data_IF_479470424699
#
_entry.id   IF_479470424699
#
_cell.length_a   1.000
_cell.length_b   1.000
_cell.length_c   1.000
_cell.angle_alpha   90.00
_cell.angle_beta   90.00
_cell.angle_gamma   90.00
#
_symmetry.space_group_name_H-M   'P 1'
#
loop_
_entity.id
_entity.type
_entity.pdbx_description
1 polymer ?
#
# COMPACT_ATOMS: atom_id res chain seq x y z
N UNK A 1 21.80 18.61 -21.34
CA UNK A 1 22.49 17.34 -21.29
C UNK A 1 23.88 17.43 -20.55
N UNK A 2 24.72 18.86 -20.18
CA UNK A 2 25.54 19.06 -18.67
C UNK A 2 25.33 18.49 -17.47
N UNK A 3 23.85 18.74 -17.35
CA UNK A 3 23.31 18.80 -15.84
C UNK A 3 23.23 17.07 -15.50
N UNK A 4 22.58 15.96 -16.62
CA UNK A 4 22.71 15.04 -16.16
C UNK A 4 23.79 14.22 -16.21
N UNK A 5 24.91 14.95 -17.11
CA UNK A 5 26.46 14.11 -17.02
C UNK A 5 27.06 14.29 -15.56
N UNK A 6 26.73 15.79 -14.56
CA UNK A 6 27.01 15.93 -13.04
C UNK A 6 26.22 14.94 -12.42
N UNK A 7 25.12 14.76 -12.45
CA UNK A 7 24.61 13.87 -11.69
C UNK A 7 24.47 12.37 -11.74
N UNK A 8 24.89 11.99 -12.80
CA UNK A 8 25.87 10.64 -13.25
C UNK A 8 27.05 10.48 -12.67
N UNK A 9 28.10 11.68 -12.60
CA UNK A 9 29.68 11.69 -12.18
C UNK A 9 29.11 11.54 -10.68
N UNK A 10 28.31 12.58 -9.96
CA UNK A 10 28.25 12.64 -8.99
C UNK A 10 27.77 11.25 -8.02
N UNK A 11 26.98 10.18 -8.72
CA UNK A 11 26.15 9.28 -8.34
C UNK A 11 27.21 7.72 -8.88
N UNK A 12 28.55 8.39 -9.23
CA UNK A 12 29.82 7.39 -9.34
C UNK A 12 30.74 7.56 -8.82
N UNK A 13 30.79 8.70 -7.55
CA UNK A 13 31.65 8.92 -6.31
C UNK A 13 31.48 8.75 -5.41
N UNK A 14 30.25 7.72 -4.81
CA UNK A 14 29.16 7.43 -3.39
C UNK A 14 29.75 6.26 -3.53
N UNK A 15 30.32 5.21 -4.17
CA UNK A 15 30.76 4.16 -3.81
C UNK A 15 32.14 3.19 -3.29
N UNK A 16 32.57 4.66 -2.44
CA UNK A 16 33.84 4.35 -1.42
C UNK A 16 33.95 5.30 -0.06
N UNK A 17 32.17 5.37 0.80
CA UNK A 17 32.26 5.47 1.57
C UNK A 17 33.01 4.52 3.10
N UNK A 18 34.36 4.46 3.32
CA UNK A 18 34.76 3.61 4.24
C UNK A 18 33.95 4.33 5.50
N UNK A 19 33.78 2.95 6.68
CA UNK A 19 32.84 4.01 7.79
C UNK A 19 34.04 4.28 8.09
N UNK A 20 34.03 5.26 9.19
CA UNK A 20 35.10 6.04 9.70
C UNK A 20 34.14 5.56 11.43
N UNK A 21 34.65 5.05 12.32
CA UNK A 21 34.22 5.46 13.81
C UNK A 21 34.34 7.33 13.73
N UNK A 22 33.00 7.26 13.83
CA UNK A 22 32.74 8.70 14.49
C UNK A 22 33.29 9.27 15.59
N UNK A 23 34.19 8.28 16.73
CA UNK A 23 34.39 8.73 17.72
C UNK A 23 35.64 7.87 18.02
N UNK A 24 37.05 8.40 18.40
CA UNK A 24 38.34 8.26 18.59
C UNK A 24 38.17 7.43 19.53
N UNK A 25 38.97 5.67 19.18
CA UNK A 25 38.94 4.71 20.65
C UNK A 25 39.53 5.59 21.76
N UNK A 26 39.27 4.57 22.82
CA UNK A 26 40.19 5.82 23.83
C UNK A 26 41.52 4.76 23.97
N UNK A 27 42.38 5.37 24.37
CA UNK A 27 43.69 4.78 24.50
C UNK A 27 43.83 3.59 25.47
N UNK A 28 44.11 2.62 25.81
CA UNK A 28 44.53 2.03 26.61
C UNK A 28 45.88 2.02 27.18
N UNK A 29 46.79 2.27 28.30
CA UNK A 29 48.04 2.75 28.65
C UNK A 29 48.11 1.21 28.73
N UNK A 30 47.61 -0.31 28.52
CA UNK A 30 48.00 -1.40 28.59
C UNK A 30 48.35 -2.27 27.05
N UNK A 31 49.00 -1.58 26.12
CA UNK A 31 49.65 -2.34 25.20
C UNK A 31 48.75 -3.26 24.04
N UNK A 32 47.30 -2.69 24.76
CA UNK A 32 46.22 -3.80 24.24
C UNK A 32 46.00 -3.23 22.90
N UNK A 33 46.08 -3.99 22.14
CA UNK A 33 46.00 -4.26 20.61
C UNK A 33 44.42 -4.90 20.05
N UNK A 34 44.13 -3.76 19.75
CA UNK A 34 42.25 -4.40 19.44
C UNK A 34 42.27 -5.06 18.36
N UNK A 35 41.63 -6.24 18.40
CA UNK A 35 41.57 -7.61 17.16
C UNK A 35 41.49 -6.80 16.17
N UNK A 36 41.30 -6.91 14.74
CA UNK A 36 40.90 -6.28 13.96
C UNK A 36 39.40 -7.39 13.82
N UNK A 37 38.42 -6.58 13.94
CA UNK A 37 37.67 -7.76 13.66
C UNK A 37 36.81 -7.17 12.19
N UNK A 38 37.78 -7.61 11.08
CA UNK A 38 36.80 -8.34 10.27
C UNK A 38 35.25 -8.74 10.36
N UNK A 39 34.40 -8.26 10.43
CA UNK A 39 33.30 -8.43 9.80
C UNK A 39 33.11 -8.71 8.82
N UNK A 40 32.79 -9.79 7.90
CA UNK A 40 32.37 -9.64 6.39
C UNK A 40 30.84 -9.08 6.58
N UNK A 41 31.53 -7.96 5.80
CA UNK A 41 30.52 -6.69 5.23
C UNK A 41 29.69 -7.43 4.01
N UNK A 42 28.21 -7.59 4.92
CA UNK A 42 27.35 -8.56 4.34
C UNK A 42 27.46 -7.80 2.96
N UNK A 43 27.64 -7.85 1.12
CA UNK A 43 27.07 -7.10 0.07
C UNK A 43 25.98 -7.01 0.30
N UNK A 44 24.93 -6.01 1.42
CA UNK A 44 23.81 -5.49 0.78
C UNK A 44 23.28 -4.83 -0.48
N UNK A 45 24.57 -4.88 -1.00
CA UNK A 45 24.15 -3.83 -2.08
C UNK A 45 23.55 -5.16 -3.57
N UNK A 46 24.22 -6.27 -3.27
CA UNK A 46 24.08 -7.41 -4.53
C UNK A 46 22.70 -8.04 -4.13
N UNK A 47 22.89 -8.14 -2.71
CA UNK A 47 20.96 -8.32 -2.66
C UNK A 47 19.94 -7.28 -3.13
N UNK A 48 19.82 -6.19 -3.06
CA UNK A 48 19.43 -4.84 -3.60
C UNK A 48 19.00 -5.08 -4.81
N UNK A 49 20.04 -5.42 -5.94
CA UNK A 49 19.44 -5.80 -6.92
C UNK A 49 19.17 -7.15 -8.05
N UNK A 50 19.54 -8.07 -6.80
CA UNK A 50 18.63 -9.36 -6.91
C UNK A 50 17.53 -8.93 -6.77
N UNK A 51 16.64 -8.58 -5.07
CA UNK A 51 15.59 -8.13 -5.34
C UNK A 51 14.35 -7.57 -6.65
N UNK A 52 15.01 -6.40 -7.16
CA UNK A 52 14.68 -5.32 -8.14
C UNK A 52 14.77 -6.49 -9.82
N UNK A 53 15.67 -7.03 -9.49
CA UNK A 53 15.55 -8.24 -10.51
C UNK A 53 14.51 -9.35 -10.49
N UNK A 54 14.63 -9.79 -9.17
CA UNK A 54 13.06 -10.85 -9.33
C UNK A 54 12.33 -10.26 -9.56
N UNK A 55 12.24 -9.02 -8.86
CA UNK A 55 10.85 -8.42 -8.57
C UNK A 55 9.99 -8.21 -10.08
N UNK A 56 10.88 -7.59 -11.02
CA UNK A 56 10.56 -6.86 -12.65
C UNK A 56 10.32 -8.26 -13.37
N UNK A 57 11.09 -9.54 -13.16
CA UNK A 57 11.34 -11.07 -13.78
C UNK A 57 9.94 -11.63 -13.73
N UNK A 58 9.53 -11.60 -11.98
CA UNK A 58 7.98 -12.18 -11.36
C UNK A 58 6.89 -11.84 -11.81
N UNK A 59 7.09 -10.42 -12.01
CA UNK A 59 5.81 -9.30 -12.00
C UNK A 59 6.19 -9.62 -14.16
N UNK A 60 6.83 -9.55 -14.69
CA UNK A 60 6.65 -10.03 -16.14
C UNK A 60 6.32 -11.37 -16.73
N UNK A 61 6.30 -11.85 -15.77
CA UNK A 61 6.00 -13.63 -15.93
C UNK A 61 4.55 -13.38 -16.04
N UNK A 62 4.36 -13.23 -14.63
CA UNK A 62 2.45 -13.40 -14.19
C UNK A 62 1.79 -12.45 -15.15
N UNK A 63 2.76 -10.99 -15.63
CA UNK A 63 1.86 -10.34 -16.57
C UNK A 63 1.53 -11.18 -17.74
N UNK A 64 2.30 -12.03 -18.42
CA UNK A 64 3.25 -12.94 -19.58
C UNK A 64 1.95 -14.12 -19.24
N UNK A 65 1.35 -14.54 -18.20
CA UNK A 65 0.64 -15.66 -17.40
C UNK A 65 -0.75 -15.36 -17.48
N UNK A 66 -1.15 -13.74 -17.07
CA UNK A 66 -2.36 -13.26 -17.31
C UNK A 66 -3.03 -13.20 -18.97
N UNK A 67 -2.06 -12.15 -19.60
CA UNK A 67 -2.54 -11.68 -20.44
C UNK A 67 -2.40 -12.66 -21.64
N UNK A 68 -1.46 -13.46 -21.65
CA UNK A 68 -0.51 -14.37 -23.20
C UNK A 68 -1.54 -15.52 -22.74
N UNK A 69 -1.29 -16.34 -21.86
CA UNK A 69 -1.46 -17.62 -21.74
C UNK A 69 -2.61 -17.85 -20.90
N UNK A 70 -3.60 -16.96 -20.20
CA UNK A 70 -4.31 -17.31 -19.39
C UNK A 70 -5.12 -18.17 -18.53
N UNK A 71 -3.47 -18.29 -17.81
CA UNK A 71 -3.81 -19.49 -16.47
C UNK A 71 -3.18 -19.94 -15.21
N UNK A 72 -4.35 -20.07 -14.49
CA UNK A 72 -3.80 -19.99 -13.03
C UNK A 72 -2.35 -20.28 -12.56
N UNK A 73 -1.99 -21.96 -13.03
CA UNK A 73 -0.83 -22.76 -12.78
C UNK A 73 0.28 -21.77 -12.33
N UNK A 74 0.90 -20.78 -13.45
CA UNK A 74 2.46 -20.40 -12.96
C UNK A 74 2.00 -19.21 -12.00
N UNK A 75 1.01 -18.39 -11.73
CA UNK A 75 0.74 -17.63 -10.78
C UNK A 75 0.96 -18.06 -9.42
N UNK A 76 -0.38 -19.37 -9.28
CA UNK A 76 0.42 -20.08 -7.93
C UNK A 76 1.93 -20.65 -7.69
N UNK A 77 2.89 -20.77 -8.96
CA UNK A 77 4.03 -21.01 -8.61
C UNK A 77 4.88 -19.45 -7.96
N UNK A 78 4.60 -18.67 -8.72
CA UNK A 78 4.93 -17.47 -8.03
C UNK A 78 4.54 -17.15 -6.71
N UNK A 79 3.38 -17.37 -6.64
CA UNK A 79 2.72 -16.75 -5.45
C UNK A 79 3.94 -17.94 -4.33
N UNK A 80 3.99 -18.79 -4.42
CA UNK A 80 5.09 -19.98 -3.19
C UNK A 80 6.47 -19.35 -3.48
N UNK A 81 6.81 -18.72 -4.30
CA UNK A 81 8.29 -18.35 -4.93
C UNK A 81 7.95 -17.03 -3.83
N UNK A 82 7.39 -16.17 -4.13
CA UNK A 82 6.80 -14.77 -3.71
C UNK A 82 7.28 -14.75 -1.95
N UNK A 83 6.34 -15.81 -1.38
CA UNK A 83 6.03 -16.08 -0.23
C UNK A 83 7.28 -16.58 0.37
N UNK A 84 7.51 -17.73 -0.03
CA UNK A 84 9.01 -17.97 0.18
C UNK A 84 10.60 -17.33 0.26
N UNK A 85 10.50 -16.19 -0.73
CA UNK A 85 11.74 -15.83 -0.83
C UNK A 85 11.33 -14.02 -0.45
N UNK A 86 10.48 -13.10 -0.83
CA UNK A 86 10.20 -12.10 -0.60
C UNK A 86 9.76 -11.53 1.23
N UNK A 87 8.71 -12.44 1.65
CA UNK A 87 8.32 -13.22 2.68
C UNK A 87 9.10 -13.63 3.97
N UNK A 88 9.63 -14.84 3.68
CA UNK A 88 10.34 -15.62 4.64
C UNK A 88 12.13 -14.98 4.80
N UNK A 89 12.10 -15.64 3.63
CA UNK A 89 14.36 -15.40 3.01
C UNK A 89 14.19 -13.23 3.86
N UNK A 90 13.62 -12.91 2.75
CA UNK A 90 13.72 -11.27 3.02
C UNK A 90 13.23 -10.64 4.01
N UNK A 91 12.40 -11.35 5.04
CA UNK A 91 11.56 -10.98 6.26
C UNK A 91 11.05 -9.87 5.83
N UNK A 92 10.14 -9.86 4.61
CA UNK A 92 9.29 -8.63 4.76
C UNK A 92 10.06 -7.15 3.91
N UNK A 93 11.09 -7.22 3.80
CA UNK A 93 11.68 -6.31 3.00
C UNK A 93 11.96 -6.40 1.51
N UNK A 94 12.21 -5.44 0.88
CA UNK A 94 11.41 -4.29 1.07
C UNK A 94 10.14 -4.11 0.90
N UNK A 95 9.31 -3.55 2.13
CA UNK A 95 7.89 -3.77 1.59
C UNK A 95 7.14 -2.46 1.04
N UNK A 96 6.79 -2.91 -0.17
CA UNK A 96 5.86 -2.12 -1.11
C UNK A 96 4.83 -1.18 -0.53
N UNK A 97 3.96 -1.65 0.44
CA UNK A 97 2.62 -0.82 1.26
C UNK A 97 3.59 0.22 1.70
N UNK A 98 4.85 -0.03 2.91
CA UNK A 98 5.38 1.20 3.32
C UNK A 98 5.95 2.37 2.87
N UNK A 99 6.57 1.31 1.60
CA UNK A 99 7.49 2.69 0.99
C UNK A 99 6.54 3.83 0.19
N UNK A 100 5.26 3.90 0.56
CA UNK A 100 4.40 4.75 0.25
C UNK A 100 4.66 6.31 0.84
N UNK A 101 5.39 5.71 2.49
CA UNK A 101 5.49 6.68 3.60
C UNK A 101 6.47 7.38 3.18
N UNK A 102 7.49 6.46 2.83
CA UNK A 102 8.55 7.12 2.34
C UNK A 102 8.76 8.04 1.36
N UNK A 103 8.08 7.53 0.32
CA UNK A 103 8.22 8.28 -0.95
C UNK A 103 7.69 9.31 -0.54
N UNK A 104 6.30 9.60 0.36
CA UNK A 104 5.66 10.75 0.74
C UNK A 104 6.75 11.85 1.63
N UNK A 105 7.29 10.82 2.63
CA UNK A 105 8.30 12.13 3.01
C UNK A 105 9.13 12.83 2.09
N UNK A 106 10.34 11.68 1.71
CA UNK A 106 11.25 12.33 0.45
C UNK A 106 10.61 13.63 -0.29
N UNK A 107 9.24 13.49 -0.91
CA UNK A 107 8.68 14.52 -1.41
C UNK A 107 8.61 15.78 -0.64
N UNK A 108 8.17 15.93 0.64
CA UNK A 108 8.02 16.76 1.83
C UNK A 108 8.88 17.29 2.37
N UNK A 109 10.26 16.53 2.62
CA UNK A 109 11.38 16.55 3.18
C UNK A 109 13.06 16.58 1.87
N UNK A 110 13.52 17.62 1.34
CA UNK A 110 14.35 17.49 1.06
C UNK A 110 15.55 17.24 1.57
N UNK A 111 15.53 17.47 3.06
CA UNK A 111 16.47 16.45 3.44
C UNK A 111 16.57 14.63 3.80
N UNK A 112 15.56 14.34 3.09
CA UNK A 112 15.57 12.92 3.75
C UNK A 112 15.85 11.96 2.33
N UNK A 113 17.09 11.52 3.14
CA UNK A 113 17.56 10.56 1.51
C UNK A 113 16.60 8.88 1.51
N UNK A 114 16.11 8.97 0.05
CA UNK A 114 15.22 8.02 0.02
C UNK A 114 15.94 6.77 -0.61
N UNK A 115 16.30 5.40 -0.60
CA UNK A 115 16.81 4.70 -1.01
C UNK A 115 16.18 4.14 -2.57
N UNK A 116 16.91 4.13 -3.62
CA UNK A 116 16.93 3.75 -4.43
C UNK A 116 15.85 2.37 -4.55
N UNK A 117 16.06 1.46 -3.63
CA UNK A 117 15.79 0.00 -4.17
C UNK A 117 14.29 0.24 -3.61
N UNK A 118 13.84 1.09 -2.24
CA UNK A 118 12.21 1.53 -1.81
C UNK A 118 11.55 1.75 -3.08
N UNK A 119 12.05 3.30 -3.78
CA UNK A 119 11.48 4.05 -4.86
C UNK A 119 11.10 3.40 -5.81
N UNK A 120 12.08 1.95 -6.41
CA UNK A 120 11.92 1.01 -7.69
C UNK A 120 10.34 0.01 -6.75
N UNK A 121 11.01 -0.33 -5.71
CA UNK A 121 9.48 -1.23 -5.35
C UNK A 121 8.55 -0.51 -5.05
N UNK A 122 8.26 0.74 -5.17
CA UNK A 122 7.17 1.49 -4.93
C UNK A 122 6.49 1.95 -6.38
N UNK A 123 7.53 2.63 -7.34
CA UNK A 123 7.19 2.70 -8.75
C UNK A 123 7.17 1.72 -9.48
N UNK A 124 7.85 0.46 -9.63
CA UNK A 124 7.48 -0.48 -10.46
C UNK A 124 6.61 -1.09 -10.67
N UNK A 125 5.65 -1.46 -9.43
CA UNK A 125 4.23 -1.95 -9.37
C UNK A 125 3.13 -1.50 -10.05
N UNK A 126 3.67 0.21 -9.79
CA UNK A 126 2.72 1.18 -10.38
C UNK A 126 2.37 1.22 -11.92
N UNK A 127 3.93 1.18 -12.18
CA UNK A 127 3.93 0.82 -13.81
C UNK A 127 3.35 -0.07 -14.24
N UNK A 128 3.73 -1.68 -13.83
CA UNK A 128 2.85 -2.44 -14.19
C UNK A 128 1.81 -2.40 -14.01
N UNK A 129 0.62 -2.02 -12.88
CA UNK A 129 -0.90 -1.47 -12.75
C UNK A 129 -1.13 -0.70 -13.96
N UNK A 130 -0.56 0.10 -14.14
CA UNK A 130 -0.83 0.96 -15.52
C UNK A 130 -1.16 -0.06 -16.46
N UNK A 131 0.23 -0.59 -16.95
CA UNK A 131 0.27 -1.53 -18.26
C UNK A 131 -0.30 -2.42 -18.19
N UNK A 132 -0.44 -3.67 -17.40
CA UNK A 132 -1.01 -4.73 -17.47
C UNK A 132 -2.33 -4.92 -16.34
N UNK A 133 -2.71 -4.24 -15.69
CA UNK A 133 -3.62 -4.08 -14.15
C UNK A 133 -2.74 -4.42 -13.36
N UNK A 134 -3.36 -5.35 -12.01
CA UNK A 134 -2.73 -5.43 -10.81
C UNK A 134 -2.00 -6.74 -10.51
N UNK A 135 -1.17 -7.11 -11.29
CA UNK A 135 -0.33 -8.14 -11.38
C UNK A 135 0.69 -8.46 -10.13
N UNK A 136 0.63 -7.65 -9.78
CA UNK A 136 1.71 -7.44 -8.45
C UNK A 136 1.05 -7.65 -7.28
N UNK A 137 -0.18 -7.63 -7.39
CA UNK A 137 -0.85 -8.35 -6.78
C UNK A 137 -1.48 -9.39 -6.75
N UNK A 138 -1.45 -10.22 -7.51
CA UNK A 138 -1.99 -11.53 -8.34
C UNK A 138 -1.58 -12.54 -7.54
N UNK A 139 0.51 -12.63 -7.26
CA UNK A 139 1.22 -13.34 -6.85
C UNK A 139 2.32 -13.25 -6.78
N UNK A 140 3.05 -12.03 -6.96
CA UNK A 140 4.43 -11.43 -6.22
C UNK A 140 4.30 -10.79 -5.42
N UNK A 141 3.26 -9.69 -4.94
CA UNK A 141 3.10 -9.56 -3.68
C UNK A 141 2.40 -11.03 -2.67
N UNK A 142 3.72 -10.86 -1.94
CA UNK A 142 3.86 -11.88 -0.40
C UNK A 142 2.60 -11.50 0.46
N UNK A 143 2.19 -10.88 0.71
CA UNK A 143 0.92 -10.98 1.06
C UNK A 143 -0.63 -10.98 0.54
N UNK A 144 -0.06 -10.89 -0.85
CA UNK A 144 -1.60 -11.28 -1.51
C UNK A 144 -1.57 -12.86 -1.72
N UNK A 145 -0.44 -13.21 -2.25
CA UNK A 145 0.26 -14.88 -2.25
C UNK A 145 -0.30 -15.43 -1.10
N UNK A 146 0.22 -15.26 -0.01
CA UNK A 146 -0.04 -16.08 1.36
C UNK A 146 -1.80 -16.06 1.65
N UNK A 147 -2.39 -15.07 1.29
CA UNK A 147 -3.66 -14.95 1.54
C UNK A 147 -4.08 -15.89 0.49
N UNK A 148 -3.55 -15.46 -0.69
CA UNK A 148 -4.21 -16.55 -1.76
C UNK A 148 -4.10 -17.98 -1.82
N UNK A 149 -2.88 -18.74 -0.96
CA UNK A 149 -2.80 -19.88 -0.82
C UNK A 149 -3.04 -20.26 0.56
N UNK A 150 -3.99 -19.76 1.53
CA UNK A 150 -4.58 -19.98 2.68
C UNK A 150 -6.44 -20.27 2.34
N UNK A 151 -6.79 -19.30 1.04
CA UNK A 151 -8.30 -19.48 0.87
C UNK A 151 -8.66 -20.85 0.24
N UNK A 152 -9.29 -21.19 1.40
CA UNK A 152 -10.36 -22.42 0.90
C UNK A 152 -11.65 -22.07 0.05
N UNK A 153 -12.48 -21.10 0.83
CA UNK A 153 -13.56 -21.29 0.61
C UNK A 153 -13.71 -19.57 0.50
N UNK A 154 -15.01 -19.16 -0.91
CA UNK A 154 -14.91 -18.00 -0.73
C UNK A 154 -16.76 -17.29 -0.35
N UNK A 155 -16.80 -16.91 0.83
CA UNK A 155 -18.00 -16.01 1.36
C UNK A 155 -18.23 -14.39 0.60
N UNK A 156 -19.24 -14.23 -0.13
CA UNK A 156 -19.47 -12.97 -0.71
C UNK A 156 -20.15 -12.03 0.33
N UNK A 157 -19.68 -10.90 0.71
CA UNK A 157 -20.11 -10.03 1.12
C UNK A 157 -21.08 -9.36 0.48
N UNK A 158 -21.81 -8.46 1.11
CA UNK A 158 -23.29 -7.88 0.63
C UNK A 158 -22.30 -6.75 -0.01
N UNK A 159 -23.20 -5.85 -0.72
CA UNK A 159 -22.57 -5.21 -1.86
C UNK A 159 -22.71 -3.75 -1.08
N UNK A 160 -23.62 -3.57 -0.14
CA UNK A 160 -23.43 -2.60 0.80
C UNK A 160 -21.93 -2.29 1.79
N UNK A 161 -21.75 -3.54 2.15
CA UNK A 161 -20.95 -3.61 3.35
C UNK A 161 -19.51 -3.72 2.23
N UNK A 162 -19.25 -4.31 1.48
CA UNK A 162 -18.35 -4.51 0.36
C UNK A 162 -17.83 -2.43 0.13
N UNK A 163 -18.84 -1.84 -0.37
CA UNK A 163 -19.04 -0.51 -0.54
C UNK A 163 -18.51 0.36 0.36
N UNK A 164 -18.91 0.50 2.01
CA UNK A 164 -18.68 0.98 2.83
C UNK A 164 -17.18 0.65 3.56
N UNK A 165 -16.63 -0.99 3.22
CA UNK A 165 -15.22 -1.22 3.41
C UNK A 165 -14.49 -0.57 2.23
N UNK A 166 -14.81 -0.37 1.17
CA UNK A 166 -14.18 -0.24 0.02
C UNK A 166 -13.24 1.28 0.28
N UNK A 167 -13.83 1.96 1.51
CA UNK A 167 -13.35 3.61 1.59
C UNK A 167 -11.77 3.37 2.74
N UNK A 168 -11.83 2.16 3.58
CA UNK A 168 -11.04 2.05 4.70
C UNK A 168 -9.54 2.21 3.51
N UNK A 169 -8.99 1.79 2.80
CA UNK A 169 -8.03 1.42 2.65
C UNK A 169 -7.56 2.96 1.77
N UNK A 170 -8.70 3.82 0.94
CA UNK A 170 -8.37 5.59 1.43
C UNK A 170 -8.05 6.43 1.98
N UNK A 171 -8.72 6.17 3.40
CA UNK A 171 -9.05 6.82 4.61
C UNK A 171 -7.53 6.52 5.30
N UNK A 172 -7.20 5.17 5.43
CA UNK A 172 -6.21 4.85 5.86
C UNK A 172 -4.48 5.32 4.81
N UNK A 173 -4.57 5.40 3.15
CA UNK A 173 -3.82 5.96 2.35
C UNK A 173 -3.42 7.57 3.12
N UNK A 174 -4.67 8.07 2.88
CA UNK A 174 -4.59 9.63 3.80
C UNK A 174 -4.20 9.95 4.72
N UNK A 175 -4.48 9.54 5.90
CA UNK A 175 -3.93 9.70 7.18
C UNK A 175 -2.11 9.11 6.56
N UNK A 176 -2.28 7.83 6.60
CA UNK A 176 -0.66 7.34 6.24
C UNK A 176 0.20 8.44 5.63
N UNK A 177 -0.30 9.60 4.41
CA UNK A 177 0.52 10.50 4.00
C UNK A 177 0.48 11.74 4.40
N UNK A 178 -0.85 11.91 5.43
CA UNK A 178 -0.64 12.69 6.62
C UNK A 178 0.68 13.04 7.44
N UNK A 179 0.46 11.76 8.10
CA UNK A 179 1.23 11.63 9.69
C UNK A 179 3.25 11.39 8.80
N UNK A 180 3.03 10.80 7.74
CA UNK A 180 4.27 10.80 6.97
C UNK A 180 4.92 12.05 6.85
N UNK A 181 4.25 13.25 5.94
CA UNK A 181 4.48 14.43 5.33
C UNK A 181 4.81 15.50 6.75
N UNK A 182 4.04 15.09 7.88
CA UNK A 182 4.07 15.73 9.09
C UNK A 182 5.37 15.45 10.05
N UNK A 183 6.40 14.76 9.51
CA UNK A 183 7.26 13.75 9.89
C UNK A 183 7.09 13.26 11.71
N UNK A 184 6.16 12.68 11.89
CA UNK A 184 5.50 12.59 13.25
C UNK A 184 5.37 10.43 13.32
N UNK A 185 4.49 10.17 12.43
CA UNK A 185 4.96 8.78 12.67
C UNK A 185 4.53 8.03 11.22
N UNK A 186 5.35 6.91 11.06
CA UNK A 186 4.77 5.95 10.29
C UNK A 186 4.12 4.87 10.67
N UNK A 187 2.43 5.03 10.62
CA UNK A 187 1.58 4.20 10.56
C UNK A 187 1.62 3.00 10.02
N UNK A 188 1.75 3.57 8.70
CA UNK A 188 1.64 2.11 7.44
C UNK A 188 2.41 1.35 7.86
N UNK A 189 3.54 1.10 8.68
CA UNK A 189 4.50 0.76 8.53
C UNK A 189 4.50 -0.44 10.47
N UNK A 190 3.70 0.58 11.25
CA UNK A 190 3.41 0.32 12.35
C UNK A 190 2.05 -1.05 12.50
N UNK A 191 1.54 -0.37 11.78
CA UNK A 191 0.31 -1.72 11.85
C UNK A 191 0.27 -2.59 10.66
N UNK A 192 1.41 -2.93 10.18
CA UNK A 192 2.02 -3.62 9.06
C UNK A 192 1.44 -5.05 9.74
N UNK A 193 0.59 -5.96 9.26
CA UNK A 193 0.82 -7.54 9.79
C UNK A 193 1.93 -8.30 9.22
N UNK A 194 2.31 -7.69 8.09
CA UNK A 194 4.05 -8.47 8.06
C UNK A 194 4.82 -8.47 8.67
N UNK A 195 5.38 -7.91 9.56
CA UNK A 195 6.31 -7.67 9.97
C UNK A 195 5.86 -9.06 11.28
N UNK A 196 4.74 -8.99 11.63
CA UNK A 196 4.38 -9.80 12.53
C UNK A 196 4.49 -11.29 12.16
N UNK A 197 4.29 -11.51 11.05
CA UNK A 197 3.73 -12.74 10.38
C UNK A 197 5.64 -13.50 9.48
N UNK A 198 6.55 -12.37 9.08
CA UNK A 198 7.25 -13.24 8.44
C UNK A 198 8.78 -13.36 9.22
N UNK A 199 8.45 -12.00 10.10
CA UNK A 199 9.92 -12.07 10.92
C UNK A 199 9.83 -12.76 12.56
N UNK A 200 8.49 -13.56 12.60
CA UNK A 200 7.96 -13.99 13.61
C UNK A 200 8.09 -13.17 14.69
N UNK A 201 8.09 -11.59 14.82
CA UNK A 201 8.65 -10.95 15.63
C UNK A 201 7.86 -10.22 16.00
N UNK A 202 7.31 -9.42 16.92
CA UNK A 202 6.02 -8.48 17.30
C UNK A 202 5.83 -8.06 18.55
N UNK A 203 5.16 -6.60 18.54
CA UNK A 203 3.94 -6.43 19.63
C UNK A 203 2.59 -7.91 19.44
N UNK A 204 2.19 -8.29 20.41
CA UNK A 204 1.34 -9.28 20.91
C UNK A 204 -0.13 -9.10 19.58
N UNK A 205 -0.10 -7.23 20.16
CA UNK A 205 -1.33 -7.18 19.19
C UNK A 205 -0.97 -7.27 17.87
N UNK A 206 -0.44 -6.97 17.58
CA UNK A 206 0.09 -7.31 15.52
C UNK A 206 0.48 -8.86 15.24
N UNK A 207 0.74 -9.63 15.96
CA UNK A 207 0.45 -10.79 15.67
C UNK A 207 -1.16 -11.51 15.59
N UNK A 208 -1.59 -11.40 16.85
CA UNK A 208 -2.91 -11.71 17.06
C UNK A 208 -3.70 -10.58 15.77
N UNK A 209 -3.55 -9.50 15.39
CA UNK A 209 -4.18 -8.87 13.91
C UNK A 209 -3.70 -9.58 12.46
N UNK A 210 -2.76 -9.56 12.95
CA UNK A 210 -2.16 -10.64 11.36
C UNK A 210 -2.71 -11.61 10.72
N UNK A 211 -2.52 -12.78 12.50
CA UNK A 211 -3.71 -14.03 12.70
C UNK A 211 -4.96 -13.99 12.23
N UNK A 212 -5.42 -13.12 12.71
CA UNK A 212 -6.93 -13.08 12.83
C UNK A 212 -7.20 -12.27 11.18
N UNK A 213 -6.47 -11.54 10.30
CA UNK A 213 -6.67 -11.37 9.08
C UNK A 213 -6.07 -12.61 8.26
N UNK A 214 -5.10 -13.48 8.72
CA UNK A 214 -5.45 -14.87 7.59
C UNK A 214 -6.52 -15.70 8.10
N UNK A 215 -6.71 -15.92 8.92
CA UNK A 215 -8.70 -16.68 9.45
C UNK A 215 -9.16 -16.32 8.68
N UNK A 216 -9.53 -15.06 8.48
CA UNK A 216 -10.73 -14.54 7.61
C UNK A 216 -10.45 -14.43 6.11
N UNK A 217 -8.85 -14.65 5.72
CA UNK A 217 -8.42 -14.74 4.31
C UNK A 217 -9.06 -16.18 3.93
N UNK A 218 -9.01 -17.15 4.96
CA UNK A 218 -9.77 -18.68 4.54
C UNK A 218 -11.30 -18.37 3.59
N UNK A 219 -12.17 -17.76 4.12
CA UNK A 219 -13.43 -17.42 3.89
C UNK A 219 -13.57 -16.42 3.32
N UNK A 220 -13.10 -15.17 3.37
CA UNK A 220 -13.54 -13.86 2.48
C UNK A 220 -12.41 -13.56 1.24
N UNK A 221 -11.13 -14.51 0.74
CA UNK A 221 -10.49 -14.29 0.36
C UNK A 221 -9.95 -12.65 -0.07
N UNK A 222 -8.75 -13.01 0.05
CA UNK A 222 -8.05 -11.55 0.27
C UNK A 222 -8.34 -10.66 1.02
N UNK A 223 -8.95 -10.43 2.34
CA UNK A 223 -9.43 -9.75 3.09
C UNK A 223 -8.77 -8.01 3.42
N UNK A 224 -7.25 -8.32 3.48
CA UNK A 224 -6.40 -7.18 3.73
C UNK A 224 -6.31 -6.61 2.08
N UNK A 225 -6.28 -7.44 1.43
CA UNK A 225 -6.11 -6.19 0.16
C UNK A 225 -7.01 -5.81 -1.01
N UNK A 226 -8.54 -6.05 -0.04
CA UNK A 226 -9.68 -6.02 -0.37
C UNK A 226 -10.17 -4.75 0.48
N UNK A 227 -9.58 -4.65 1.80
CA UNK A 227 -10.14 -3.56 2.92
C UNK A 227 -9.48 -2.71 3.39
N UNK A 228 -7.91 -2.83 3.65
CA UNK A 228 -7.08 -2.55 4.16
C UNK A 228 -6.21 -1.79 3.68
N UNK A 229 -5.23 -2.58 2.55
CA UNK A 229 -3.96 -2.00 1.85
C UNK A 229 -4.17 -0.75 0.89
N UNK A 230 -3.25 0.26 1.74
CA UNK A 230 -3.50 1.12 0.81
C UNK A 230 -2.93 1.31 -0.33
N UNK A 231 -1.77 0.90 -0.41
CA UNK A 231 -1.08 0.48 -1.65
C UNK A 231 -1.93 -0.55 -2.85
N UNK A 232 -2.90 -0.92 -2.27
CA UNK A 232 -3.91 -1.67 -3.52
C UNK A 232 -5.03 -0.51 -3.50
N UNK A 233 -5.35 0.08 -3.28
CA UNK A 233 -6.50 1.22 -3.40
C UNK A 233 -5.06 2.43 -4.35
N UNK A 234 -3.88 2.60 -4.06
CA UNK A 234 -2.96 3.32 -5.09
C UNK A 234 -3.56 2.46 -6.00
N UNK A 235 -3.01 1.30 -6.67
CA UNK A 235 -2.89 0.75 -7.67
C UNK A 235 -4.66 0.29 -8.44
N UNK A 236 -5.39 0.14 -7.75
CA UNK A 236 -6.98 0.43 -8.51
C UNK A 236 -6.87 1.56 -9.09
N UNK A 237 -6.37 2.60 -8.78
CA UNK A 237 -6.93 3.88 -9.80
C UNK A 237 -5.65 4.03 -11.42
N UNK A 238 -4.61 3.40 -10.97
CA UNK A 238 -3.97 2.61 -12.12
C UNK A 238 -4.59 1.60 -13.05
N UNK A 239 -4.80 0.89 -12.56
CA UNK A 239 -5.72 -0.63 -12.83
C UNK A 239 -6.92 -0.31 -13.92
N UNK A 240 -7.28 0.77 -13.56
CA UNK A 240 -8.87 1.13 -14.13
C UNK A 240 -8.48 1.64 -15.37
N UNK A 241 -7.33 2.28 -15.42
CA UNK A 241 -7.02 2.92 -16.97
C UNK A 241 -6.08 1.82 -17.76
N UNK A 242 -5.62 0.67 -17.28
CA UNK A 242 -4.54 -0.28 -17.77
C UNK A 242 -4.83 0.13 -19.06
N UNK A 243 -3.76 -0.21 -20.14
CA UNK A 243 -3.70 -0.09 -21.11
C UNK A 243 -4.02 -1.87 -22.07
N UNK A 244 -3.17 -2.45 -21.32
CA UNK A 244 -3.59 -3.83 -21.27
C UNK A 244 -4.63 -5.00 -20.32
N UNK A 245 -5.98 -4.81 -21.09
CA UNK A 245 -7.14 -5.39 -20.16
C UNK A 245 -7.23 -6.81 -20.05
N UNK A 246 -7.23 -7.58 -18.49
CA UNK A 246 -7.44 -8.74 -18.53
C UNK A 246 -8.80 -8.79 -19.30
N UNK A 247 -8.49 -10.23 -19.73
CA UNK A 247 -9.75 -10.77 -20.58
C UNK A 247 -9.94 -12.33 -19.79
N UNK A 248 -11.38 -13.12 -19.01
CA UNK A 248 -11.82 -14.29 -19.03
C UNK A 248 -11.48 -15.11 -20.40
N UNK A 249 -11.98 -14.75 -21.09
CA UNK A 249 -11.35 -15.76 -22.40
C UNK A 249 -11.36 -14.67 -23.23
N UNK A 250 -10.46 -15.49 -24.89
CA UNK A 250 -10.90 -14.61 -25.99
C UNK A 250 -12.48 -15.12 -26.82
N UNK A 251 -12.36 -16.08 -26.48
CA UNK A 251 -14.10 -16.77 -27.06
C UNK A 251 -14.83 -15.72 -26.67
N UNK A 252 -16.51 -16.31 -26.97
CA UNK A 252 -17.49 -15.24 -26.62
C UNK A 252 -18.15 -15.59 -25.23
N UNK A 253 -18.49 -15.17 -24.52
CA UNK A 253 -18.86 -15.35 -22.68
C UNK A 253 -20.44 -15.82 -23.10
N UNK A 254 -20.40 -17.25 -22.44
CA UNK A 254 -22.03 -17.89 -22.88
C UNK A 254 -22.79 -17.91 -21.15
N UNK A 255 -22.81 -16.51 -20.64
CA UNK A 255 -23.18 -16.42 -19.14
C UNK A 255 -23.37 -17.38 -18.25
N UNK A 256 -22.70 -18.52 -17.98
CA UNK A 256 -22.35 -19.91 -17.28
C UNK A 256 -22.32 -19.14 -15.76
N UNK A 257 -21.90 -18.19 -15.23
CA UNK A 257 -21.75 -18.09 -13.90
C UNK A 257 -20.73 -18.25 -13.44
N UNK A 258 -19.74 -19.39 -13.89
CA UNK A 258 -18.70 -20.24 -13.27
C UNK A 258 -17.51 -19.12 -12.91
N UNK A 259 -17.49 -18.67 -13.43
CA UNK A 259 -15.83 -17.14 -13.36
C UNK A 259 -16.35 -16.14 -11.97
N UNK A 260 -17.74 -15.66 -11.73
CA UNK A 260 -18.37 -15.37 -11.51
C UNK A 260 -17.79 -15.52 -9.49
N UNK A 261 -18.51 -16.81 -9.54
CA UNK A 261 -18.59 -18.31 -8.40
C UNK A 261 -16.97 -18.10 -8.09
N UNK A 262 -16.56 -18.31 -8.95
CA UNK A 262 -15.14 -18.52 -8.87
C UNK A 262 -14.08 -17.62 -7.67
N UNK A 263 -14.94 -16.12 -8.10
CA UNK A 263 -13.65 -14.73 -7.91
C UNK A 263 -13.85 -14.41 -6.56
N UNK A 264 -12.01 -14.46 -6.25
CA UNK A 264 -11.89 -14.36 -4.16
C UNK A 264 -12.44 -12.64 -3.92
N UNK A 265 -12.60 -12.23 -4.80
CA UNK A 265 -12.60 -10.46 -4.48
C UNK A 265 -13.93 -9.88 -5.12
N UNK A 266 -14.70 -10.86 -5.56
CA UNK A 266 -16.01 -10.41 -5.99
C UNK A 266 -16.22 -8.90 -7.46
N UNK A 267 -14.87 -8.79 -8.32
CA UNK A 267 -14.53 -8.47 -9.37
C UNK A 267 -15.43 -8.59 -10.58
N UNK A 268 -16.00 -9.96 -10.55
CA UNK A 268 -16.55 -9.89 -11.93
C UNK A 268 -17.97 -9.75 -11.85
N UNK A 269 -18.89 -8.72 -12.53
CA UNK A 269 -19.85 -8.50 -12.38
C UNK A 269 -21.12 -9.22 -13.12
N UNK A 270 -22.43 -9.64 -12.43
CA UNK A 270 -23.20 -10.66 -13.20
C UNK A 270 -24.12 -9.37 -14.08
N UNK A 271 -24.82 -10.32 -14.93
CA UNK A 271 -25.51 -9.59 -16.26
C UNK A 271 -26.15 -8.70 -15.58
N UNK A 272 -26.61 -7.39 -15.81
CA UNK A 272 -28.01 -6.73 -14.95
C UNK A 272 -28.73 -5.88 -15.95
N UNK A 273 -29.98 -6.49 -16.47
CA UNK A 273 -31.08 -5.82 -17.31
C UNK A 273 -31.88 -4.74 -16.00
N UNK A 274 -31.43 -3.61 -16.70
CA UNK A 274 -32.03 -2.40 -15.78
C UNK A 274 -33.63 -2.00 -16.61
N UNK A 275 -34.84 -2.78 -16.27
CA UNK A 275 -35.69 -3.27 -16.65
C UNK A 275 -36.32 -1.64 -16.48
N UNK A 276 -36.19 -0.79 -15.65
CA UNK A 276 -36.46 0.37 -15.45
C UNK A 276 -36.01 1.41 -15.84
N UNK A 277 -35.90 2.15 -17.11
CA UNK A 277 -35.02 3.34 -17.72
C UNK A 277 -35.78 4.10 -17.50
N UNK A 278 -34.94 5.27 -16.20
CA UNK A 278 -35.00 6.20 -15.64
C UNK A 278 -35.38 7.69 -16.83
N UNK A 279 -35.88 8.07 -16.61
CA UNK A 279 -36.37 9.56 -17.51
C UNK A 279 -35.03 10.48 -17.23
N UNK A 280 -34.25 10.73 -18.63
CA UNK A 280 -33.13 11.44 -18.99
C UNK A 280 -33.20 12.51 -18.00
N UNK A 281 -33.87 13.26 -17.86
CA UNK A 281 -33.85 14.49 -17.29
C UNK A 281 -33.45 14.42 -15.45
N UNK A 282 -34.46 12.89 -14.78
CA UNK A 282 -34.53 12.51 -13.70
C UNK A 282 -32.84 12.03 -13.20
N UNK A 283 -32.07 11.35 -14.19
CA UNK A 283 -31.12 10.74 -14.12
C UNK A 283 -29.88 12.15 -14.07
N UNK A 284 -30.34 13.18 -15.29
CA UNK A 284 -29.15 14.35 -15.10
C UNK A 284 -29.51 15.70 -13.95
N UNK A 285 -30.93 15.12 -13.31
CA UNK A 285 -30.63 16.24 -12.42
C UNK A 285 -29.99 15.64 -10.82
N UNK A 286 -30.50 14.30 -10.96
CA UNK A 286 -29.59 13.15 -9.50
C UNK A 286 -28.08 13.28 -10.01
N UNK A 287 -27.51 13.42 -11.31
CA UNK A 287 -25.94 13.57 -11.52
C UNK A 287 -25.49 15.47 -10.72
N UNK A 288 -26.08 16.20 -11.52
CA UNK A 288 -26.10 17.88 -11.27
C UNK A 288 -26.45 17.94 -9.79
N UNK A 289 -26.98 17.64 -8.97
CA UNK A 289 -27.50 17.24 -7.63
C UNK A 289 -25.76 16.93 -7.15
N UNK A 290 -25.41 15.28 -7.55
CA UNK A 290 -23.98 15.31 -7.12
C UNK A 290 -22.79 16.17 -7.27
N UNK A 291 -22.98 16.83 -8.82
CA UNK A 291 -21.73 17.71 -8.50
C UNK A 291 -22.25 19.20 -7.81
N UNK A 292 -23.26 19.23 -7.19
CA UNK A 292 -23.12 20.49 -5.85
C UNK A 292 -22.56 19.57 -4.51
N UNK A 293 -23.22 18.52 -4.38
CA UNK A 293 -23.16 17.87 -3.04
C UNK A 293 -21.65 17.82 -3.25
N UNK A 294 -20.74 17.44 -4.14
CA UNK A 294 -19.16 17.07 -4.20
C UNK A 294 -18.73 18.29 -3.46
N UNK A 295 -18.24 19.11 -3.86
CA UNK A 295 -17.89 20.32 -3.44
C UNK A 295 -17.90 20.77 -2.04
N UNK A 296 -19.53 20.56 -1.42
CA UNK A 296 -19.72 20.71 -0.39
C UNK A 296 -19.10 19.38 0.77
N UNK A 297 -19.02 18.27 0.45
CA UNK A 297 -18.27 16.82 0.98
C UNK A 297 -16.80 17.52 1.19
N UNK A 298 -16.18 18.17 0.18
CA UNK A 298 -15.05 18.37 0.24
C UNK A 298 -14.90 19.67 1.14
N UNK A 299 -15.55 20.50 1.33
CA UNK A 299 -15.46 21.70 1.98
C UNK A 299 -16.02 21.07 3.61
N UNK A 300 -16.79 20.07 3.65
CA UNK A 300 -17.44 19.86 5.05
C UNK A 300 -16.03 19.09 5.69
N UNK A 301 -15.53 18.36 4.96
CA UNK A 301 -14.11 17.39 5.11
C UNK A 301 -13.20 17.88 5.38
N UNK A 302 -12.57 18.92 4.66
CA UNK A 302 -11.32 20.58 4.78
C UNK A 302 -11.93 20.72 6.36
N UNK A 303 -13.09 21.37 6.44
CA UNK A 303 -13.44 22.10 7.91
C UNK A 303 -12.91 20.95 9.15
N UNK A 304 -13.65 19.64 9.26
CA UNK A 304 -13.40 18.90 10.00
C UNK A 304 -12.19 18.49 10.50
N UNK A 305 -11.34 18.38 9.75
CA UNK A 305 -10.04 17.60 9.34
C UNK A 305 -9.46 19.03 10.27
N UNK A 306 -9.45 20.61 9.61
CA UNK A 306 -8.78 21.23 10.15
C UNK A 306 -9.09 21.46 11.64
N UNK A 307 -10.09 21.62 12.28
CA UNK A 307 -10.86 21.45 13.31
C UNK A 307 -9.98 20.56 14.24
N UNK A 308 -10.06 19.32 14.13
CA UNK A 308 -8.96 18.11 14.65
C UNK A 308 -7.32 18.53 14.62
N UNK A 309 -6.95 19.22 13.79
CA UNK A 309 -5.71 19.59 13.54
C UNK A 309 -4.73 19.38 14.86
N UNK A 310 -5.62 19.73 15.85
CA UNK A 310 -4.38 20.45 17.28
C UNK A 310 -4.58 18.84 17.83
N UNK A 311 -5.24 18.03 17.90
CA UNK A 311 -5.48 16.53 18.26
C UNK A 311 -4.59 15.95 17.52
N UNK A 312 -4.78 15.71 16.23
CA UNK A 312 -3.89 15.23 15.68
C UNK A 312 -2.08 15.32 15.19
N UNK A 313 -1.98 16.76 15.88
CA UNK A 313 -0.75 16.88 16.37
C UNK A 313 0.38 16.30 17.18
N UNK A 314 -0.35 16.22 18.32
CA UNK A 314 -0.08 15.34 19.37
C UNK A 314 0.48 13.61 18.94
N UNK A 315 0.39 13.48 17.69
CA UNK A 315 1.22 12.03 17.29
C UNK A 315 2.22 12.88 16.78
N UNK A 316 3.05 13.97 16.55
CA UNK A 316 4.14 14.15 16.62
C UNK A 316 4.99 14.45 18.21
N UNK A 317 6.47 13.78 18.43
CA UNK A 317 6.88 13.62 19.16
C UNK A 317 7.24 14.40 20.38
N UNK A 318 7.09 15.56 19.22
CA UNK A 318 7.77 17.19 20.30
C UNK A 318 6.62 18.17 20.18
N UNK A 319 5.54 17.67 20.22
CA UNK A 319 4.22 17.81 20.72
C UNK A 319 3.66 17.32 21.50
N UNK A 320 3.70 15.94 21.81
CA UNK A 320 3.28 15.38 22.77
C UNK A 320 4.69 15.82 23.76
N UNK A 321 6.09 16.16 23.40
CA UNK A 321 7.00 16.26 24.64
C UNK A 321 6.70 17.74 25.38
N UNK A 322 6.10 18.48 24.55
CA UNK A 322 5.46 19.82 25.28
C UNK A 322 4.24 19.81 25.91
N UNK A 323 3.46 19.16 25.44
CA UNK A 323 1.78 18.36 26.41
C UNK A 323 2.63 17.78 27.83
N UNK A 324 3.56 17.00 27.47
CA UNK A 324 4.40 16.45 29.55
C UNK A 324 4.80 17.68 29.97
N UNK A 325 5.52 18.46 29.66
CA UNK A 325 6.07 19.54 29.80
C UNK A 325 4.64 20.69 30.73
N UNK A 326 4.04 20.99 29.60
CA UNK A 326 2.82 21.97 29.95
C UNK A 326 2.39 21.38 31.69
N UNK A 327 1.50 19.98 31.67
CA UNK A 327 1.29 18.87 32.24
C UNK A 327 2.31 19.04 33.57
N UNK A 328 3.72 18.89 33.44
CA UNK A 328 4.64 18.92 34.34
C UNK A 328 4.55 20.25 35.38
N UNK A 329 4.86 20.93 34.62
CA UNK A 329 4.75 22.39 35.44
C UNK A 329 3.48 22.97 35.85
N UNK A 330 2.65 22.32 35.77
CA UNK A 330 0.91 22.70 35.83
C UNK A 330 0.41 21.73 37.13
N UNK A 331 1.30 20.39 37.07
CA UNK A 331 1.23 19.04 38.58
C UNK A 331 2.55 18.54 38.38
N UNK A 332 3.57 19.14 39.31
CA UNK A 332 4.41 18.44 39.47
C UNK A 332 4.48 17.34 40.37
N UNK A 333 5.03 15.95 39.15
CA UNK A 333 5.18 15.09 39.66
C UNK A 333 6.56 14.71 40.44
N UNK A 334 6.93 14.18 41.41
CA UNK A 334 8.00 13.59 41.93
C UNK A 334 8.27 12.43 41.14
N UNK A 335 7.88 11.90 40.08
CA UNK A 335 8.78 10.48 39.07
C UNK A 335 8.35 11.84 37.42
N UNK A 336 9.48 11.46 37.05
CA UNK A 336 9.58 12.14 35.71
C UNK A 336 9.58 11.27 35.05
N UNK A 337 9.28 11.22 33.56
CA UNK A 337 9.33 10.26 32.85
C UNK A 337 10.78 10.49 31.95
N UNK A 338 10.97 9.34 31.46
CA UNK A 338 12.54 9.31 30.62
C UNK A 338 12.61 10.36 29.97
N UNK A 339 11.70 10.93 29.12
CA UNK A 339 11.46 11.49 27.94
C UNK A 339 11.67 12.94 28.56
N UNK A 340 11.36 13.62 29.71
CA UNK A 340 11.07 15.05 30.14
C UNK A 340 12.21 15.05 31.39
N UNK A 341 13.06 13.98 31.92
CA UNK A 341 14.31 13.69 32.40
C UNK A 341 15.20 14.33 31.06
N UNK A 342 14.90 13.36 30.01
CA UNK A 342 16.22 14.26 28.90
C UNK A 342 16.27 15.49 28.39
N UNK A 343 15.06 16.34 28.53
CA UNK A 343 14.49 17.35 28.15
C UNK A 343 15.32 18.39 29.16
N UNK A 344 15.01 17.94 30.13
CA UNK A 344 15.53 18.78 31.47
C UNK A 344 17.05 18.24 31.77
N UNK A 345 17.44 17.53 31.85
CA UNK A 345 18.88 17.28 31.77
C UNK A 345 19.67 18.02 30.58
N UNK A 346 19.22 17.87 29.44
CA UNK A 346 19.99 18.65 28.39
C UNK A 346 20.11 20.11 28.24
N UNK A 347 19.55 20.58 29.93
CA UNK A 347 19.40 22.09 29.46
C UNK A 347 18.04 22.48 28.20
N UNK A 348 17.12 21.96 28.00
CA UNK A 348 16.11 22.48 27.34
C UNK A 348 15.19 23.52 27.53
N UNK A 349 15.03 24.93 26.59
CA UNK A 349 14.75 25.58 26.91
C UNK A 349 12.83 25.46 26.82
N UNK A 350 11.99 25.71 27.31
CA UNK A 350 10.41 25.68 26.93
C UNK A 350 9.77 26.69 26.12
N UNK A 351 10.39 27.60 25.74
CA UNK A 351 10.50 28.69 24.81
C UNK A 351 10.97 28.64 23.71
N UNK A 352 11.57 27.79 23.37
CA UNK A 352 12.27 27.08 22.32
C UNK A 352 11.37 26.15 21.94
N UNK A 353 11.13 25.35 22.72
CA UNK A 353 10.28 23.90 22.41
C UNK A 353 9.04 24.18 22.06
N UNK A 354 7.84 25.42 22.58
CA UNK A 354 6.93 25.96 22.29
C UNK A 354 7.11 26.69 20.97
N UNK A 355 8.28 27.67 20.60
CA UNK A 355 8.04 27.79 18.99
C UNK A 355 8.35 26.92 18.11
N UNK A 356 8.76 25.85 18.34
CA UNK A 356 8.83 24.46 17.56
C UNK A 356 7.77 23.87 17.11
N UNK A 357 6.97 24.31 18.16
CA UNK A 357 5.65 22.94 18.15
C UNK A 357 4.76 24.39 17.67
N UNK A 358 4.72 25.42 17.57
CA UNK A 358 3.83 26.19 16.93
C UNK A 358 3.99 25.71 15.44
N UNK A 359 5.09 26.00 14.83
CA UNK A 359 5.46 25.78 13.74
C UNK A 359 5.04 24.10 13.19
N UNK A 360 5.26 23.57 14.05
CA UNK A 360 4.37 22.20 13.77
C UNK A 360 2.76 22.05 13.60
N UNK A 361 2.16 22.86 14.39
CA UNK A 361 1.02 22.85 14.68
C UNK A 361 -0.05 23.66 13.41
N UNK A 362 0.87 24.49 12.79
CA UNK A 362 1.07 24.99 11.18
C UNK A 362 0.96 24.29 10.44
N UNK A 363 2.23 23.98 10.16
CA UNK A 363 2.08 22.45 8.81
C UNK A 363 0.55 21.69 8.99
N UNK A 364 0.74 21.10 10.63
CA UNK A 364 -0.45 19.94 10.33
C UNK A 364 -1.45 20.60 10.08
N UNK A 365 -2.36 21.81 10.39
CA UNK A 365 -3.42 22.35 9.86
C UNK A 365 -3.33 22.50 8.43
N UNK A 366 -2.37 22.65 7.83
CA UNK A 366 -1.97 22.76 6.14
C UNK A 366 -2.40 21.62 5.25
N UNK A 367 -1.67 20.67 6.50
CA UNK A 367 -1.91 19.09 5.94
C UNK A 367 -3.21 18.17 6.37
N UNK A 368 -3.67 19.02 7.41
CA UNK A 368 -5.12 17.84 7.88
C UNK A 368 -6.30 18.76 7.42
N UNK A 369 -5.93 20.08 6.79
CA UNK A 369 -7.14 20.90 5.61
C UNK A 369 -7.00 19.67 4.18
N UNK A 370 -6.05 19.82 3.53
CA UNK A 370 -5.75 18.58 2.46
C UNK A 370 -6.11 17.64 2.94
N UNK A 371 -5.76 16.79 3.71
CA UNK A 371 -6.44 15.20 4.14
C UNK A 371 -7.64 15.27 3.98
N UNK A 372 -8.32 16.36 4.67
CA UNK A 372 -9.87 16.07 4.87
C UNK A 372 -10.44 16.66 3.51
N UNK A 373 -9.61 17.18 2.35
CA UNK A 373 -10.50 17.68 1.24
C UNK A 373 -10.63 16.23 0.34
N UNK A 374 -9.27 15.37 0.78
CA UNK A 374 -9.16 14.77 -0.36
C UNK A 374 -10.09 13.08 0.25
N UNK A 375 -10.37 13.32 1.56
CA UNK A 375 -11.26 12.28 2.27
C UNK A 375 -12.92 12.61 1.50
N UNK A 376 -13.17 13.91 1.92
CA UNK A 376 -14.65 14.37 1.48
C UNK A 376 -14.74 13.92 -0.32
N UNK A 377 -14.02 14.15 -0.83
CA UNK A 377 -13.21 13.70 -2.37
C UNK A 377 -14.20 12.36 -2.59
N UNK A 378 -13.18 11.47 -1.74
CA UNK A 378 -13.48 9.84 -1.77
C UNK A 378 -14.44 9.44 -1.64
N UNK A 379 -15.41 10.45 -0.29
CA UNK A 379 -16.86 10.31 -0.29
C UNK A 379 -17.78 10.64 -1.22
N UNK A 380 -17.72 11.91 -1.67
CA UNK A 380 -18.69 12.35 -2.72
C UNK A 380 -18.47 11.03 -3.84
N UNK A 381 -17.07 10.73 -4.48
CA UNK A 381 -16.94 9.82 -5.63
C UNK A 381 -17.14 8.44 -5.31
N UNK A 382 -17.49 8.12 -4.51
CA UNK A 382 -18.13 6.35 -4.10
C UNK A 382 -19.82 6.95 -3.77
N UNK A 383 -20.35 8.28 -3.45
CA UNK A 383 -21.79 8.42 -3.87
C UNK A 383 -22.20 8.22 -5.23
N UNK A 384 -21.06 9.13 -5.89
CA UNK A 384 -21.61 9.29 -7.78
C UNK A 384 -21.46 7.84 -7.98
N UNK A 385 -20.47 7.06 -7.68
CA UNK A 385 -20.19 5.65 -7.80
C UNK A 385 -21.22 4.49 -7.62
N UNK A 386 -21.99 4.73 -6.56
CA UNK A 386 -23.58 4.05 -6.46
C UNK A 386 -24.54 4.51 -7.23
N UNK A 387 -24.87 5.57 -7.28
CA UNK A 387 -26.17 6.35 -8.37
C UNK A 387 -26.03 5.88 -9.34
N UNK A 388 -25.10 5.96 -10.27
CA UNK A 388 -24.82 5.27 -11.54
C UNK A 388 -25.27 3.88 -11.68
N UNK A 389 -26.49 3.26 -12.55
CA UNK A 389 -26.59 2.25 -12.80
C UNK A 389 -26.41 1.87 -13.95
N UNK A 390 -25.50 0.67 -14.78
CA UNK A 390 -25.41 0.15 -15.92
C UNK A 390 -25.98 -0.68 -16.62
N UNK A 391 -26.32 -1.04 -17.40
CA UNK A 391 -26.89 -2.50 -18.34
C UNK A 391 -25.88 -2.90 -18.57
N UNK A 392 -25.83 -4.26 -17.96
CA UNK A 392 -24.53 -4.96 -18.72
C UNK A 392 -25.44 -6.65 -19.33
N UNK A 393 -25.08 -6.80 -20.14
CA UNK A 393 -25.21 -8.08 -20.82
C UNK A 393 -24.72 -9.46 -20.87
N UNK A 394 -23.39 -9.35 -20.53
CA UNK A 394 -22.50 -10.36 -19.97
C UNK A 394 -21.60 -10.15 -18.93
N UNK A 395 -20.98 -11.02 -18.42
CA UNK A 395 -19.77 -11.08 -17.51
C UNK A 395 -18.99 -9.96 -17.47
N UNK A 396 -18.51 -9.11 -16.72
CA UNK A 396 -17.41 -8.02 -16.86
C UNK A 396 -16.81 -7.81 -15.98
N UNK A 397 -15.36 -7.69 -15.90
CA UNK A 397 -14.66 -7.39 -15.13
C UNK A 397 -14.69 -6.24 -14.80
N UNK A 398 -14.51 -6.07 -13.07
CA UNK A 398 -13.88 -4.24 -12.69
C UNK A 398 -13.10 -4.48 -12.58
N UNK A 399 -12.29 -3.75 -13.53
CA UNK A 399 -10.81 -3.62 -13.65
C UNK A 399 -9.95 -2.84 -12.41
N UNK A 400 -10.63 -2.17 -11.53
CA UNK A 400 -10.63 -1.58 -10.31
C UNK A 400 -10.57 -2.41 -9.47
N UNK A 401 -11.33 -3.25 -9.15
CA UNK A 401 -11.42 -4.20 -8.29
C UNK A 401 -11.27 -5.82 -8.42
N UNK A 402 -9.86 -5.85 -9.56
CA UNK A 402 -9.71 -7.20 -9.64
C UNK A 402 -7.99 -7.44 -9.81
N UNK A 403 -7.84 -8.37 -8.82
CA UNK A 403 -6.32 -8.30 -8.51
C UNK A 403 -5.66 -9.31 -9.23
N UNK A 404 -6.21 -9.51 -10.37
CA UNK A 404 -5.69 -10.32 -11.63
C UNK A 404 -4.76 -12.06 -11.26
N UNK A 405 -5.52 -12.72 -10.17
CA UNK A 405 -5.44 -13.72 -9.62
C UNK A 405 -5.35 -15.05 -10.41
N UNK A 406 -6.09 -14.84 -11.50
CA UNK A 406 -6.45 -15.85 -12.50
C UNK A 406 -6.95 -16.78 -12.17
N UNK A 407 -7.63 -17.51 -11.23
CA UNK A 407 -8.32 -18.48 -10.43
C UNK A 407 -9.83 -18.25 -11.39
N UNK A 408 -10.26 -17.43 -12.29
CA UNK A 408 -11.07 -17.41 -12.80
C UNK A 408 -11.03 -18.12 -14.02
N UNK A 409 -9.93 -18.20 -14.89
CA UNK A 409 -9.07 -18.99 -15.68
C UNK A 409 -9.77 -20.29 -15.84
N UNK A 410 -9.28 -20.92 -14.77
CA UNK A 410 -9.68 -22.66 -14.62
C UNK A 410 -11.08 -22.85 -14.55
N UNK A 411 -12.08 -21.93 -14.21
CA UNK A 411 -13.52 -22.65 -14.01
C UNK A 411 -14.31 -21.79 -15.27
N UNK A 412 -13.63 -20.98 -16.51
CA UNK A 412 -14.33 -20.69 -17.28
C UNK A 412 -14.16 -21.83 -18.45
N UNK A 413 -14.96 -22.35 -19.13
CA UNK A 413 -15.18 -23.55 -20.16
C UNK A 413 -14.62 -22.75 -21.57
N UNK A 414 -14.93 -21.81 -21.46
CA UNK A 414 -14.07 -21.50 -22.99
C UNK A 414 -13.07 -21.44 -22.83
N UNK A 415 -12.13 -20.84 -22.36
CA UNK A 415 -11.13 -20.78 -21.50
C UNK A 415 -10.27 -22.28 -21.88
N UNK A 416 -10.58 -23.18 -21.43
CA UNK A 416 -10.45 -24.45 -20.84
C UNK A 416 -10.55 -25.10 -22.84
N UNK A 417 -11.23 -24.61 -23.71
CA UNK A 417 -11.36 -24.97 -24.84
C UNK A 417 -10.41 -24.49 -25.72
N UNK A 418 -10.30 -23.42 -25.52
CA UNK A 418 -8.99 -22.60 -25.77
C UNK A 418 -7.85 -23.19 -25.79
N UNK A 419 -7.16 -23.41 -24.11
CA UNK A 419 -6.28 -23.97 -24.23
C UNK A 419 -5.84 -25.88 -24.59
N UNK A 420 -6.77 -26.24 -25.07
CA UNK A 420 -6.70 -27.96 -24.96
C UNK A 420 -6.73 -27.54 -26.96
N UNK A 421 -7.09 -26.46 -27.55
CA UNK A 421 -6.53 -26.17 -29.07
C UNK A 421 -5.30 -26.06 -29.20
N UNK A 422 -4.79 -25.00 -28.70
CA UNK A 422 -3.58 -24.85 -28.18
C UNK A 422 -3.25 -26.36 -28.41
N UNK A 423 -3.01 -26.60 -27.23
CA UNK A 423 -1.77 -27.90 -26.98
C UNK A 423 -2.45 -29.13 -27.99
N UNK A 424 -2.76 -28.83 -28.93
CA UNK A 424 -2.67 -29.95 -30.32
C UNK A 424 -2.75 -29.32 -31.04
N UNK A 425 -2.73 -28.18 -31.44
CA UNK A 425 -1.70 -27.30 -32.39
C UNK A 425 -0.20 -27.06 -31.94
N UNK A 426 0.22 -27.67 -30.98
CA UNK A 426 1.69 -27.67 -30.44
C UNK A 426 1.84 -29.12 -30.97
N UNK A 427 1.05 -30.00 -30.28
CA UNK A 427 1.60 -31.45 -30.86
C UNK A 427 1.52 -32.08 -32.16
N UNK A 428 0.88 -31.40 -32.95
CA UNK A 428 0.86 -31.35 -34.44
C UNK A 428 2.39 -30.59 -35.28
#
# INVERSE_FOLDING_TARGET
MKRIISIISSIILVTYATAQNRFPKPDFESGYQYPDISYAQPNEQLWLYIDIILLIALMSFVAWAVIKKQTRKPIIWVSIISVAYFGFFRSGCVCSIGSVQNVALAIADHTYILPISVLLFFILPIIFAFLFGRVFCAGVCPFGALQELVNIKNYRLSKSVTSILSIIPWVYLIFGILYAVTRSSFIICRFDPFIGIFRLGGDFGLILFGALLLIAAIFTGRPFCRFICPYGALLSLFSRVSLWKIQITKQGCINCELCHNACPVDAIHPPYDNKVKEDRLHGVKRILMYFIILPLMIAAGTLVMRYYSSDLSRAHKDVRLYDMVIQQESNPQDRISLELESFYGQGGKVDELKSQVELIQEDYKFYSSLAGALIGLVFGLVLIKLSVKRSRKLYEIDHADCVACGRCFSYCPQNKLLERNMEKRTRS
#
